data_IF_816526830656
#
_entry.id   IF_816526830656
#
_cell.length_a   1.000
_cell.length_b   1.000
_cell.length_c   1.000
_cell.angle_alpha   90.00
_cell.angle_beta   90.00
_cell.angle_gamma   90.00
#
_symmetry.space_group_name_H-M   'P 1'
#
loop_
_entity.id
_entity.type
_entity.pdbx_description
1 polymer ?
#
# COMPACT_ATOMS: atom_id res chain seq x y z
N UNK A 1 -10.45 -7.86 -14.03
CA UNK A 1 -9.85 -6.76 -14.61
C UNK A 1 -8.61 -7.36 -13.64
N UNK A 2 -7.57 -7.25 -14.42
CA UNK A 2 -5.66 -7.42 -14.54
C UNK A 2 -5.54 -6.43 -13.48
N UNK A 3 -5.07 -6.98 -12.37
CA UNK A 3 -4.41 -6.33 -11.03
C UNK A 3 -3.36 -5.23 -11.30
N UNK A 4 -3.74 -3.97 -11.02
CA UNK A 4 -2.54 -2.99 -11.28
C UNK A 4 -1.38 -3.19 -11.45
N UNK A 5 -0.59 -3.85 -10.05
CA UNK A 5 0.59 -4.58 -9.55
C UNK A 5 1.56 -5.47 -10.93
N UNK A 6 0.25 -6.51 -11.27
CA UNK A 6 0.65 -7.54 -12.42
C UNK A 6 0.84 -6.41 -14.04
N UNK A 7 0.54 -5.00 -13.55
CA UNK A 7 0.77 -4.67 -15.25
C UNK A 7 1.95 -4.00 -14.98
N UNK A 8 2.38 -3.70 -13.63
CA UNK A 8 3.43 -3.05 -13.14
C UNK A 8 4.51 -3.91 -13.65
N UNK A 9 4.68 -5.12 -13.19
CA UNK A 9 5.70 -6.05 -13.31
C UNK A 9 6.12 -6.13 -14.65
N UNK A 10 4.84 -6.71 -15.54
CA UNK A 10 4.67 -6.60 -17.08
C UNK A 10 5.26 -5.62 -17.60
N UNK A 11 5.20 -4.23 -17.25
CA UNK A 11 5.48 -3.01 -18.17
C UNK A 11 6.47 -2.16 -17.24
N UNK A 12 7.69 -1.93 -16.76
CA UNK A 12 8.40 -1.11 -15.85
C UNK A 12 8.23 0.06 -16.00
N UNK A 13 8.97 0.19 -17.37
CA UNK A 13 8.73 1.95 -17.95
C UNK A 13 7.51 2.68 -17.62
N UNK A 14 6.37 2.39 -17.68
CA UNK A 14 4.87 2.78 -17.27
C UNK A 14 4.97 2.78 -15.61
N UNK A 15 5.47 2.30 -15.30
CA UNK A 15 5.18 2.50 -13.18
C UNK A 15 5.23 4.02 -12.99
N UNK A 16 6.22 4.58 -13.69
CA UNK A 16 6.72 6.20 -13.42
C UNK A 16 4.90 6.90 -13.31
N UNK A 17 4.15 6.67 -14.53
CA UNK A 17 3.07 7.16 -14.93
C UNK A 17 1.82 6.93 -13.94
N UNK A 18 1.80 5.47 -14.00
CA UNK A 18 0.84 5.20 -12.53
C UNK A 18 0.82 5.34 -11.46
N UNK A 19 1.92 5.26 -10.99
CA UNK A 19 2.60 5.91 -9.29
C UNK A 19 3.14 7.01 -9.04
N UNK A 20 3.79 7.17 -10.33
CA UNK A 20 4.73 8.50 -9.62
C UNK A 20 5.91 8.56 -9.58
N UNK A 21 6.45 7.38 -9.28
CA UNK A 21 8.15 6.69 -8.96
C UNK A 21 8.30 6.13 -10.01
N UNK A 22 9.37 5.68 -9.70
CA UNK A 22 10.30 4.73 -11.05
C UNK A 22 10.09 3.18 -10.23
N UNK A 23 10.02 1.84 -11.31
CA UNK A 23 10.06 0.54 -10.39
C UNK A 23 11.17 0.06 -9.38
N UNK A 24 12.42 0.45 -10.27
CA UNK A 24 13.41 0.53 -8.74
C UNK A 24 13.48 1.29 -7.53
N UNK A 25 12.45 2.36 -7.69
CA UNK A 25 12.08 3.04 -6.18
C UNK A 25 10.64 2.44 -5.63
N UNK A 26 9.84 2.02 -6.54
CA UNK A 26 8.92 0.83 -6.10
C UNK A 26 9.23 -0.34 -5.03
N UNK A 27 10.02 -1.31 -5.76
CA UNK A 27 11.03 -2.38 -5.50
C UNK A 27 11.26 -1.95 -3.71
N UNK A 28 12.42 -1.09 -3.64
CA UNK A 28 12.93 -0.43 -2.20
C UNK A 28 12.04 -0.20 -1.03
N UNK A 29 10.75 0.85 -1.80
CA UNK A 29 9.78 0.87 -0.68
C UNK A 29 9.10 -0.08 -0.70
N UNK A 30 8.89 -1.27 -1.55
CA UNK A 30 8.22 -2.68 -1.29
C UNK A 30 8.79 -3.04 0.41
N UNK A 31 10.53 -3.34 -0.11
CA UNK A 31 11.56 -4.02 0.43
C UNK A 31 10.85 -3.11 2.01
N UNK A 32 11.08 -1.81 2.30
CA UNK A 32 11.05 -0.85 3.53
C UNK A 32 9.40 -1.66 3.96
N UNK A 33 8.61 -1.26 2.86
CA UNK A 33 7.14 -1.40 3.99
C UNK A 33 6.79 -2.97 4.30
N UNK A 34 7.10 -4.04 3.87
CA UNK A 34 6.80 -5.11 4.07
C UNK A 34 8.03 -5.23 5.70
N UNK A 35 9.34 -4.81 6.01
CA UNK A 35 9.52 -4.93 7.06
C UNK A 35 8.97 -3.86 8.11
N UNK A 36 8.82 -2.90 7.98
CA UNK A 36 7.88 -1.97 8.79
C UNK A 36 6.17 -2.76 8.78
N UNK A 37 5.64 -3.28 8.00
CA UNK A 37 4.25 -3.93 8.33
C UNK A 37 4.22 -5.11 9.41
N UNK A 38 5.52 -5.82 8.77
CA UNK A 38 6.08 -6.88 10.04
C UNK A 38 6.20 -6.73 11.51
N UNK A 39 6.97 -5.21 11.46
CA UNK A 39 7.40 -4.76 12.85
C UNK A 39 6.47 -4.27 13.53
N UNK A 40 5.26 -3.76 12.85
CA UNK A 40 3.52 -3.23 13.34
C UNK A 40 3.09 -4.74 13.76
N UNK A 41 2.91 -5.39 12.82
CA UNK A 41 2.10 -6.28 13.39
C UNK A 41 2.89 -7.68 14.84
N UNK A 42 4.13 -7.40 14.61
CA UNK A 42 4.52 -8.34 16.05
C UNK A 42 4.49 -6.91 16.86
N UNK A 43 4.52 -5.65 16.73
CA UNK A 43 4.40 -4.63 17.90
C UNK A 43 2.32 -4.95 18.21
N UNK A 44 1.46 -5.38 17.37
CA UNK A 44 0.01 -5.02 17.69
C UNK A 44 0.03 -6.62 18.31
N UNK A 45 0.79 -7.99 18.01
CA UNK A 45 0.50 -8.85 18.60
C UNK A 45 0.78 -9.31 20.40
N UNK A 46 2.22 -8.15 20.20
CA UNK A 46 2.52 -7.60 21.64
C UNK A 46 1.97 -7.34 22.27
N UNK A 47 1.09 -6.13 22.22
CA UNK A 47 -0.10 -5.66 22.62
C UNK A 47 -1.26 -6.40 22.99
N UNK A 48 -1.73 -6.76 21.96
CA UNK A 48 -2.92 -7.73 22.11
C UNK A 48 -2.87 -8.85 23.54
N UNK A 49 -3.83 -8.53 24.67
CA UNK A 49 -4.40 -9.29 25.34
C UNK A 49 -5.50 -10.80 24.61
N UNK A 50 -5.23 -11.99 24.46
CA UNK A 50 -5.63 -12.70 23.35
C UNK A 50 -6.59 -13.70 24.37
N UNK A 51 -8.04 -13.80 23.78
CA UNK A 51 -9.04 -14.87 24.43
C UNK A 51 -9.03 -15.43 22.91
N UNK A 52 -8.99 -15.69 21.98
CA UNK A 52 -8.46 -17.10 20.82
C UNK A 52 -7.48 -17.30 20.51
N UNK A 53 -7.30 -18.54 19.89
CA UNK A 53 -5.86 -19.00 19.79
C UNK A 53 -5.56 -18.17 17.89
N UNK A 54 -4.15 -18.32 18.27
CA UNK A 54 -3.48 -17.68 17.07
C UNK A 54 -3.90 -18.05 15.55
N UNK A 55 -4.20 -17.17 14.69
CA UNK A 55 -5.17 -17.47 13.30
C UNK A 55 -6.53 -17.24 13.40
N UNK A 56 -7.18 -17.12 14.26
CA UNK A 56 -8.82 -16.65 14.05
C UNK A 56 -9.21 -15.58 13.10
N UNK A 57 -8.63 -14.93 12.58
CA UNK A 57 -9.15 -13.83 11.90
C UNK A 57 -9.24 -14.11 10.46
N UNK A 58 -9.71 -13.19 9.84
CA UNK A 58 -10.08 -12.88 8.32
C UNK A 58 -8.65 -13.05 7.41
N UNK A 59 -7.88 -13.99 6.70
CA UNK A 59 -7.10 -13.92 6.13
C UNK A 59 -7.10 -12.66 5.30
N UNK A 60 -6.26 -11.78 4.75
CA UNK A 60 -5.93 -10.86 4.01
C UNK A 60 -6.26 -10.81 2.63
N UNK A 61 -6.98 -10.42 1.89
CA UNK A 61 -7.05 -10.81 0.40
C UNK A 61 -6.50 -9.77 -0.62
N UNK A 62 -5.61 -8.88 -0.19
CA UNK A 62 -4.49 -8.63 -0.93
C UNK A 62 -3.20 -9.12 -0.70
N UNK A 63 -2.05 -9.31 -1.22
CA UNK A 63 -0.61 -9.29 -0.82
C UNK A 63 -0.24 -7.59 -0.24
N UNK A 64 0.82 -7.68 0.78
CA UNK A 64 1.43 -6.53 0.82
C UNK A 64 1.58 -5.81 -0.47
N UNK A 65 2.03 -6.30 -1.13
CA UNK A 65 2.60 -5.69 -2.56
C UNK A 65 1.28 -4.74 -3.31
N UNK A 66 0.75 -5.90 -3.33
CA UNK A 66 -1.14 -5.12 -4.27
C UNK A 66 -1.75 -4.10 -2.71
N UNK A 67 -1.36 -3.56 -1.79
CA UNK A 67 -1.45 -3.40 -1.17
C UNK A 67 -1.27 -1.55 -1.06
N UNK A 68 0.30 -1.91 -0.94
CA UNK A 68 1.13 -0.72 -0.92
C UNK A 68 0.94 -0.13 -2.37
N UNK A 69 0.64 -0.87 -3.15
CA UNK A 69 0.27 -0.90 -4.92
C UNK A 69 -1.13 0.31 -4.96
N UNK A 70 -1.95 -0.16 -4.33
CA UNK A 70 -3.56 0.27 -4.36
C UNK A 70 -3.52 1.89 -3.58
N UNK A 71 -2.07 1.47 -2.29
CA UNK A 71 -2.23 3.07 -1.42
C UNK A 71 -1.75 4.18 -2.50
N UNK A 72 -0.16 3.57 -3.06
CA UNK A 72 0.35 4.73 -4.71
C UNK A 72 -1.02 5.19 -5.11
N UNK A 73 -1.40 3.77 -5.71
CA UNK A 73 -2.37 4.63 -7.10
C UNK A 73 -3.12 5.45 -6.14
N UNK A 74 -3.73 5.67 -4.82
CA UNK A 74 -4.74 6.18 -4.26
C UNK A 74 -4.29 7.94 -4.44
N UNK A 75 -2.75 7.51 -3.64
CA UNK A 75 -2.01 9.27 -3.84
C UNK A 75 -1.96 10.17 -5.05
N UNK A 76 -1.60 8.87 -6.25
CA UNK A 76 -1.43 9.41 -7.38
C UNK A 76 -2.42 9.99 -8.44
N UNK A 77 -3.40 9.61 -8.10
CA UNK A 77 -4.84 9.62 -9.00
C UNK A 77 -5.99 9.97 -8.18
N UNK A 78 -6.19 10.06 -6.89
CA UNK A 78 -7.43 10.65 -6.17
C UNK A 78 -8.89 9.57 -6.61
N UNK A 79 -8.70 8.11 -6.90
CA UNK A 79 -9.44 7.53 -6.86
C UNK A 79 -10.87 7.31 -6.20
N UNK A 80 -11.89 7.61 -6.54
CA UNK A 80 -12.93 6.95 -5.25
C UNK A 80 -12.50 5.32 -4.52
N UNK A 81 -13.07 4.60 -3.59
CA UNK A 81 -12.85 3.88 -3.08
C UNK A 81 -13.39 2.62 -3.80
N UNK A 82 -14.36 3.17 -4.06
CA UNK A 82 -15.23 1.80 -4.91
C UNK A 82 -14.55 1.64 -6.53
N UNK A 83 -14.24 2.87 -6.84
CA UNK A 83 -13.21 2.51 -8.22
C UNK A 83 -12.09 1.34 -7.67
N UNK A 84 -11.36 1.76 -6.49
CA UNK A 84 -10.33 0.91 -5.89
C UNK A 84 -10.31 0.12 -6.08
N UNK A 85 -11.50 -0.42 -5.15
CA UNK A 85 -12.12 -1.93 -5.17
C UNK A 85 -12.57 -2.74 -6.35
N UNK A 86 -12.85 -1.86 -7.21
CA UNK A 86 -13.30 -2.34 -8.57
C UNK A 86 -12.08 -3.00 -9.27
N UNK A 87 -10.76 -2.56 -8.88
CA UNK A 87 -9.36 -2.33 -9.93
C UNK A 87 -8.77 -3.49 -8.87
N UNK A 88 -8.93 -3.31 -7.71
CA UNK A 88 -7.98 -4.27 -6.91
C UNK A 88 -8.95 -5.63 -6.42
N UNK A 89 -10.04 -6.02 -6.86
CA UNK A 89 -11.36 -6.78 -6.11
C UNK A 89 -11.44 -6.87 -4.52
N UNK A 90 -11.33 -5.94 -4.07
CA UNK A 90 -11.95 -5.47 -2.96
C UNK A 90 -12.85 -4.66 -2.38
N UNK A 91 -13.72 -4.67 -1.16
CA UNK A 91 -14.89 -3.84 -0.90
C UNK A 91 -14.26 -2.42 -0.98
N UNK A 92 -14.97 -1.84 -0.84
CA UNK A 92 -15.16 -0.13 -0.74
C UNK A 92 -14.63 0.40 0.91
N UNK A 93 -14.69 -0.51 1.74
CA UNK A 93 -14.59 -0.31 3.38
C UNK A 93 -13.01 -0.91 3.30
N UNK A 94 -12.63 -2.24 2.97
CA UNK A 94 -11.48 -2.86 2.99
C UNK A 94 -10.00 -2.04 2.13
N UNK A 95 -10.50 -1.32 0.90
CA UNK A 95 -9.89 -0.62 0.54
C UNK A 95 -9.81 0.93 0.86
N UNK A 96 -10.73 1.43 1.78
CA UNK A 96 -10.36 2.44 2.48
C UNK A 96 -9.42 2.22 3.50
N UNK A 97 -9.85 1.27 4.44
CA UNK A 97 -8.72 0.28 5.52
C UNK A 97 -7.48 0.07 5.57
N UNK A 98 -7.20 0.03 4.08
CA UNK A 98 -6.16 -0.38 3.81
C UNK A 98 -5.28 0.46 3.03
N UNK A 99 -5.77 1.53 2.71
CA UNK A 99 -5.28 3.03 2.18
C UNK A 99 -5.13 3.61 3.23
N UNK A 100 -5.66 4.22 4.52
CA UNK A 100 -5.64 4.83 5.47
C UNK A 100 -4.68 4.00 6.59
N UNK A 101 -4.20 2.31 6.36
CA UNK A 101 -3.28 1.89 7.15
C UNK A 101 -1.84 2.15 6.67
N UNK A 102 -2.14 1.58 5.46
CA UNK A 102 -0.66 1.88 4.53
C UNK A 102 -0.16 3.85 4.65
N UNK A 103 -0.90 4.31 4.32
CA UNK A 103 -0.36 5.55 4.35
C UNK A 103 0.07 6.48 5.89
N UNK A 104 -0.29 5.30 6.98
CA UNK A 104 0.19 5.63 8.05
C UNK A 104 1.91 5.18 8.03
N UNK A 105 2.09 4.31 7.55
CA UNK A 105 3.44 3.54 7.63
C UNK A 105 4.18 4.37 6.48
N UNK A 106 3.73 4.52 5.44
CA UNK A 106 3.94 5.72 3.96
C UNK A 106 4.40 6.69 5.09
N UNK A 107 3.82 7.09 5.29
CA UNK A 107 3.73 8.86 6.12
C UNK A 107 5.42 8.90 6.88
N UNK A 108 6.01 7.69 7.95
CA UNK A 108 6.65 7.09 8.12
C UNK A 108 8.36 7.17 7.50
N UNK A 109 7.74 6.21 6.40
CA UNK A 109 8.75 5.27 5.46
C UNK A 109 9.29 6.18 4.09
N UNK A 110 8.42 7.61 4.03
CA UNK A 110 9.16 8.41 3.09
C UNK A 110 9.46 9.88 3.84
N UNK A 111 11.32 9.31 3.62
CA UNK A 111 10.92 10.88 4.57
C UNK A 111 10.90 11.94 3.35
N UNK A 112 11.08 13.59 4.20
CA UNK A 112 10.76 14.35 3.07
C UNK A 112 11.93 14.66 2.58
N UNK A 113 12.89 13.94 2.29
CA UNK A 113 13.16 13.89 1.15
C UNK A 113 12.38 13.79 -0.45
N UNK A 114 11.68 12.64 -0.49
CA UNK A 114 10.71 12.32 -1.65
C UNK A 114 9.64 13.47 -1.40
N UNK A 115 9.53 14.29 -0.90
CA UNK A 115 8.17 15.27 -1.05
C UNK A 115 9.00 16.07 -2.09
N UNK A 116 10.14 16.55 -2.51
CA UNK A 116 10.95 17.16 -3.39
C UNK A 116 10.97 16.80 -4.55
N UNK A 117 10.58 15.47 -4.89
CA UNK A 117 10.40 14.84 -6.49
C UNK A 117 9.46 14.17 -6.78
N UNK A 118 8.46 13.93 -5.61
CA UNK A 118 6.91 14.01 -6.19
C UNK A 118 6.60 15.32 -5.28
N UNK A 119 5.66 15.88 -6.65
CA UNK A 119 5.64 16.98 -6.63
C UNK A 119 4.48 17.69 -6.07
N UNK A 120 4.62 16.86 -4.41
CA UNK A 120 2.96 17.31 -4.11
C UNK A 120 3.15 18.37 -3.30
N UNK A 121 2.62 19.43 -3.81
CA UNK A 121 2.47 21.03 -3.51
C UNK A 121 1.52 21.11 -2.44
N UNK A 122 1.96 21.34 -1.76
CA UNK A 122 1.14 21.66 -0.08
C UNK A 122 0.10 22.39 -0.55
N UNK A 123 -1.39 22.42 -0.71
CA UNK A 123 -2.52 23.16 -0.51
C UNK A 123 -2.31 23.23 0.91
#
# INVERSE_FOLDING_TARGET
MKNPLHYIHKYPHRTKRLLGIDFQQFLQLLEQAELSHTERQAELERQKVRINAKGGGRKPLLSVAEEVCLCLFYLRHYPTFEVLGLQFGVSKTEANDTVHYWLKILRVLLPASLRRTCGIKKQ
#
